data_IF_124724137013
#
_entry.id   IF_124724137013
#
_cell.length_a   1.000
_cell.length_b   1.000
_cell.length_c   1.000
_cell.angle_alpha   90.00
_cell.angle_beta   90.00
_cell.angle_gamma   90.00
#
_symmetry.space_group_name_H-M   'P 1'
#
loop_
_entity.id
_entity.type
_entity.pdbx_description
1 polymer ?
#
# COMPACT_ATOMS: atom_id res chain seq x y z
N UNK A 1 -26.00 10.25 -13.18
CA UNK A 1 -26.53 8.37 -13.45
C UNK A 1 -27.95 8.26 -12.81
N UNK A 2 -28.54 7.25 -13.36
CA UNK A 2 -29.97 7.30 -13.42
C UNK A 2 -30.48 5.46 -13.97
N UNK A 3 -31.10 5.38 -12.54
CA UNK A 3 -31.59 4.09 -12.59
C UNK A 3 -32.80 3.65 -14.01
N UNK A 4 -32.11 3.09 -14.64
CA UNK A 4 -32.76 2.65 -16.25
C UNK A 4 -33.59 1.31 -16.04
N UNK A 5 -33.09 0.35 -15.81
CA UNK A 5 -33.76 -0.92 -15.77
C UNK A 5 -33.69 -1.63 -14.55
N UNK A 6 -34.74 -2.32 -13.91
CA UNK A 6 -35.13 -3.31 -12.73
C UNK A 6 -35.45 -4.58 -13.36
N UNK A 7 -34.92 -5.65 -12.83
CA UNK A 7 -35.07 -6.89 -13.10
C UNK A 7 -35.72 -7.99 -11.47
N UNK A 8 -37.11 -7.87 -11.49
CA UNK A 8 -37.54 -8.40 -10.19
C UNK A 8 -37.37 -9.97 -9.85
N UNK A 9 -37.49 -10.50 -11.27
CA UNK A 9 -36.93 -11.97 -11.22
C UNK A 9 -35.54 -12.45 -11.33
N UNK A 10 -34.54 -11.54 -11.13
CA UNK A 10 -33.14 -11.64 -10.83
C UNK A 10 -32.79 -11.27 -9.65
N UNK A 11 -33.63 -10.24 -9.03
CA UNK A 11 -33.66 -8.82 -8.39
C UNK A 11 -32.05 -8.17 -8.39
N UNK A 12 -32.29 -7.88 -9.61
CA UNK A 12 -31.30 -6.74 -9.79
C UNK A 12 -31.64 -5.72 -10.27
N UNK A 13 -30.87 -4.58 -10.41
CA UNK A 13 -30.88 -2.76 -11.03
C UNK A 13 -29.88 -2.56 -11.53
N UNK A 14 -29.93 -1.95 -12.88
CA UNK A 14 -29.06 -1.38 -13.47
C UNK A 14 -29.36 -0.09 -13.89
N UNK A 15 -27.79 0.68 -14.31
CA UNK A 15 -27.64 2.22 -14.18
C UNK A 15 -27.34 2.51 -15.86
N UNK A 16 -27.37 3.91 -16.06
CA UNK A 16 -26.88 4.30 -16.88
C UNK A 16 -26.35 5.77 -16.62
N UNK A 17 -24.98 5.92 -17.80
CA UNK A 17 -24.68 7.34 -17.35
C UNK A 17 -24.83 8.30 -18.62
N UNK A 18 -25.57 9.47 -18.25
CA UNK A 18 -25.95 10.45 -19.26
C UNK A 18 -24.84 11.73 -18.82
N UNK A 19 -23.57 11.59 -19.93
CA UNK A 19 -22.32 12.55 -19.97
C UNK A 19 -23.43 13.92 -21.09
N UNK A 20 -22.79 15.29 -20.72
CA UNK A 20 -23.68 16.03 -21.46
C UNK A 20 -22.19 16.59 -21.64
N UNK A 21 -21.63 16.32 -23.33
CA UNK A 21 -20.60 17.32 -23.73
C UNK A 21 -20.53 18.65 -24.15
N UNK A 22 -19.96 19.28 -24.15
CA UNK A 22 -20.52 20.39 -24.61
C UNK A 22 -19.30 20.77 -25.35
N UNK A 23 -19.02 21.62 -26.60
CA UNK A 23 -18.33 22.09 -27.64
C UNK A 23 -18.84 24.48 -27.83
N UNK A 24 -18.17 24.71 -28.59
CA UNK A 24 -18.40 25.94 -28.77
C UNK A 24 -19.53 25.94 -29.40
N UNK A 25 -20.16 24.87 -30.08
CA UNK A 25 -21.35 25.08 -31.56
C UNK A 25 -22.62 24.49 -30.47
N UNK A 26 -22.65 24.47 -28.91
CA UNK A 26 -24.07 23.29 -28.43
C UNK A 26 -23.63 22.14 -27.95
N UNK A 27 -24.35 21.53 -27.06
CA UNK A 27 -24.04 20.48 -26.19
C UNK A 27 -24.36 19.13 -26.69
N UNK A 28 -23.76 18.30 -26.79
CA UNK A 28 -24.80 16.67 -27.22
C UNK A 28 -24.29 16.21 -26.59
N UNK A 29 -25.84 15.18 -26.08
CA UNK A 29 -26.00 13.96 -25.11
C UNK A 29 -25.20 13.01 -25.67
N UNK A 30 -24.70 12.25 -24.76
CA UNK A 30 -24.50 10.78 -25.03
C UNK A 30 -24.51 9.59 -23.56
N UNK A 31 -25.00 8.51 -24.58
CA UNK A 31 -25.81 7.37 -23.33
C UNK A 31 -24.45 6.46 -23.36
N UNK A 32 -23.84 6.33 -22.64
CA UNK A 32 -23.21 4.91 -21.71
C UNK A 32 -23.80 3.90 -21.43
N UNK A 33 -24.25 2.85 -21.44
CA UNK A 33 -25.26 2.07 -20.79
C UNK A 33 -24.69 0.44 -21.59
N UNK A 34 -25.65 -0.43 -20.54
CA UNK A 34 -25.40 -0.55 -18.63
C UNK A 34 -24.02 -0.60 -18.57
N UNK A 35 -23.45 0.03 -17.46
CA UNK A 35 -22.67 0.03 -16.88
C UNK A 35 -21.64 -1.45 -16.53
N UNK A 36 -21.02 -2.42 -16.75
CA UNK A 36 -21.19 -3.84 -16.32
C UNK A 36 -20.68 -3.85 -15.25
N UNK A 37 -20.17 -2.92 -14.64
CA UNK A 37 -19.09 -3.00 -13.08
C UNK A 37 -20.10 -1.74 -11.96
N UNK A 38 -21.89 -1.73 -12.51
CA UNK A 38 -22.84 -0.96 -11.23
C UNK A 38 -23.88 -1.63 -11.52
N UNK A 39 -23.70 -3.56 -11.49
CA UNK A 39 -25.41 -3.99 -11.30
C UNK A 39 -25.73 -4.03 -9.36
N UNK A 40 -26.21 -3.85 -9.05
CA UNK A 40 -26.51 -4.14 -7.57
C UNK A 40 -27.69 -5.10 -7.06
N UNK A 41 -27.37 -6.16 -6.29
CA UNK A 41 -28.41 -7.21 -5.99
C UNK A 41 -29.12 -6.11 -4.75
N UNK A 42 -30.54 -7.02 -4.16
CA UNK A 42 -31.17 -6.92 -3.42
C UNK A 42 -30.33 -6.50 -1.96
N UNK A 43 -30.70 -5.39 -1.24
CA UNK A 43 -30.25 -5.16 -0.25
C UNK A 43 -28.26 -4.59 -0.03
N UNK A 44 -27.97 -4.04 -1.61
CA UNK A 44 -26.96 -3.70 -1.45
C UNK A 44 -26.82 -2.40 -1.11
N UNK A 45 -25.90 -2.01 -0.43
CA UNK A 45 -25.54 -0.34 -0.38
C UNK A 45 -25.23 0.22 -1.80
N UNK A 46 -26.41 1.02 -2.22
CA UNK A 46 -26.18 2.08 -3.34
C UNK A 46 -25.22 3.21 -2.80
N UNK A 47 -24.23 3.66 -2.91
CA UNK A 47 -23.48 5.03 -2.62
C UNK A 47 -23.88 6.13 -3.47
N UNK A 48 -25.13 7.14 -3.11
CA UNK A 48 -25.69 7.76 -4.01
C UNK A 48 -24.74 9.31 -3.09
N UNK A 49 -23.96 9.85 -3.99
CA UNK A 49 -22.82 11.13 -3.77
C UNK A 49 -23.50 12.15 -3.19
N UNK A 50 -22.98 12.37 -1.82
CA UNK A 50 -24.01 13.44 -1.02
C UNK A 50 -23.42 14.77 -1.63
N UNK A 51 -23.92 15.70 -1.86
CA UNK A 51 -23.88 17.09 -2.15
C UNK A 51 -23.28 18.14 -1.16
N UNK A 52 -23.38 17.43 0.09
CA UNK A 52 -22.96 18.32 1.64
C UNK A 52 -22.61 17.23 2.48
N UNK A 53 -21.14 17.14 2.77
CA UNK A 53 -20.95 16.36 4.22
C UNK A 53 -21.92 16.87 5.14
N UNK A 54 -22.51 16.02 6.16
CA UNK A 54 -22.82 16.19 7.31
C UNK A 54 -21.53 15.82 8.57
N UNK A 55 -21.51 16.93 9.46
CA UNK A 55 -21.00 16.56 10.65
C UNK A 55 -21.83 15.73 11.58
N UNK A 56 -22.49 14.92 11.47
CA UNK A 56 -22.68 13.65 12.54
C UNK A 56 -23.40 12.52 11.99
N UNK A 57 -22.43 11.14 12.19
CA UNK A 57 -22.90 10.06 12.12
C UNK A 57 -23.56 9.28 13.51
N UNK A 58 -24.94 8.92 13.47
CA UNK A 58 -25.66 8.29 14.24
C UNK A 58 -24.62 6.91 14.80
N UNK A 59 -24.77 6.93 15.38
CA UNK A 59 -24.12 5.55 16.85
C UNK A 59 -25.71 4.36 16.00
N UNK A 60 -25.05 3.51 15.46
CA UNK A 60 -26.18 2.03 15.76
C UNK A 60 -25.44 1.22 17.03
N UNK A 61 -26.37 2.07 18.08
CA UNK A 61 -26.13 0.70 19.51
C UNK A 61 -26.73 -0.97 18.88
N UNK A 62 -25.33 -1.77 19.41
CA UNK A 62 -25.56 -2.77 19.61
C UNK A 62 -25.18 -3.18 21.06
N UNK A 63 -25.99 -3.96 21.53
CA UNK A 63 -26.20 -4.65 22.73
C UNK A 63 -25.36 -5.49 22.76
N UNK A 64 -24.01 -5.20 24.16
CA UNK A 64 -23.55 -6.00 24.56
C UNK A 64 -24.10 -6.92 25.35
N UNK A 65 -24.14 -8.38 24.80
CA UNK A 65 -24.24 -9.45 25.95
C UNK A 65 -23.16 -10.19 26.51
N UNK A 66 -22.62 -9.68 27.58
CA UNK A 66 -21.45 -10.12 28.53
C UNK A 66 -20.92 -11.86 28.56
N UNK A 67 -20.07 -12.23 27.93
CA UNK A 67 -19.69 -13.61 28.12
C UNK A 67 -18.30 -13.14 28.83
N UNK A 68 -17.77 -12.91 30.12
CA UNK A 68 -16.83 -12.95 30.70
C UNK A 68 -16.17 -14.69 30.57
N UNK A 69 -14.89 -14.66 29.64
CA UNK A 69 -13.66 -16.05 29.84
C UNK A 69 -12.57 -15.21 30.13
N UNK A 70 -11.65 -14.78 31.16
CA UNK A 70 -10.68 -14.61 31.10
C UNK A 70 -9.57 -15.60 30.25
N UNK A 71 -8.09 -14.55 29.96
CA UNK A 71 -7.42 -15.13 28.96
C UNK A 71 -6.38 -15.61 30.27
N UNK A 72 -6.37 -16.81 30.21
CA UNK A 72 -4.97 -17.61 30.61
C UNK A 72 -3.46 -16.67 30.10
N UNK A 73 -2.84 -16.48 31.01
CA UNK A 73 -1.71 -15.80 30.83
C UNK A 73 -1.22 -16.86 30.21
N UNK A 74 -0.46 -16.51 29.00
CA UNK A 74 0.60 -17.65 28.06
C UNK A 74 1.60 -16.79 27.85
N UNK A 75 3.05 -17.45 28.40
CA UNK A 75 4.03 -16.47 28.77
C UNK A 75 5.02 -16.17 27.11
N UNK A 76 5.41 -14.74 27.64
CA UNK A 76 6.43 -14.23 26.64
C UNK A 76 7.68 -15.34 25.37
N UNK A 77 7.23 -14.21 24.24
CA UNK A 77 8.12 -15.34 23.23
C UNK A 77 9.68 -15.33 23.55
N UNK A 78 10.15 -16.49 24.27
CA UNK A 78 11.47 -15.93 24.43
C UNK A 78 12.42 -15.94 23.47
N UNK A 79 13.52 -15.18 23.18
CA UNK A 79 14.34 -15.02 21.71
C UNK A 79 14.93 -16.15 21.82
N UNK A 80 14.66 -17.39 20.66
CA UNK A 80 15.71 -18.33 20.49
C UNK A 80 16.33 -17.58 19.02
N UNK A 81 18.02 -17.77 19.70
CA UNK A 81 19.22 -17.00 18.95
C UNK A 81 19.19 -17.46 17.58
N UNK A 82 18.83 -17.14 16.12
CA UNK A 82 19.18 -17.42 15.00
C UNK A 82 19.94 -16.19 14.71
N UNK A 83 21.38 -16.86 14.94
CA UNK A 83 23.01 -15.84 13.95
C UNK A 83 22.69 -15.68 12.33
N UNK A 84 22.57 -14.26 12.51
CA UNK A 84 22.52 -13.45 11.18
C UNK A 84 21.57 -12.95 10.62
N UNK A 85 21.58 -11.53 10.88
CA UNK A 85 20.63 -10.56 10.03
C UNK A 85 19.44 -10.59 10.61
N UNK A 86 19.07 -9.32 11.50
CA UNK A 86 17.99 -8.89 12.07
C UNK A 86 16.74 -9.51 11.17
N UNK A 87 16.15 -10.31 12.07
CA UNK A 87 14.43 -10.97 11.46
C UNK A 87 13.61 -10.43 12.29
N UNK A 88 12.85 -9.32 11.70
CA UNK A 88 12.12 -8.66 12.25
C UNK A 88 10.63 -8.82 12.30
N UNK A 89 10.41 -9.87 13.30
CA UNK A 89 9.06 -10.57 13.74
C UNK A 89 9.16 -12.09 11.94
N UNK A 90 10.56 -12.72 12.10
CA UNK A 90 10.21 -13.66 11.80
C UNK A 90 10.35 -13.19 9.66
N UNK A 91 10.52 -12.29 9.77
CA UNK A 91 10.87 -11.37 7.76
C UNK A 91 12.32 -11.15 7.69
N UNK A 92 12.94 -11.72 6.98
CA UNK A 92 14.66 -11.27 6.44
C UNK A 92 14.47 -9.69 5.79
N UNK A 93 15.07 -8.85 6.05
CA UNK A 93 14.80 -7.02 5.30
C UNK A 93 15.19 -7.23 4.14
N UNK A 94 16.65 -8.03 4.07
CA UNK A 94 16.58 -8.07 2.31
C UNK A 94 16.20 -8.72 1.23
N UNK A 95 15.63 -9.84 1.65
CA UNK A 95 14.77 -10.80 0.97
C UNK A 95 13.66 -9.97 0.85
N UNK A 96 13.05 -9.54 1.33
CA UNK A 96 11.86 -8.62 1.57
C UNK A 96 12.05 -7.27 0.18
N UNK A 97 13.43 -6.92 0.56
CA UNK A 97 13.76 -5.64 0.26
C UNK A 97 13.72 -5.98 -1.80
N UNK A 98 14.63 -7.43 -1.99
CA UNK A 98 14.32 -7.93 -3.33
C UNK A 98 13.15 -8.28 -3.93
N UNK A 99 12.08 -8.89 -3.27
CA UNK A 99 11.11 -9.32 -3.63
C UNK A 99 9.97 -8.17 -3.87
N UNK A 100 10.41 -7.07 -3.23
CA UNK A 100 9.33 -5.68 -3.41
C UNK A 100 10.09 -5.16 -4.99
N UNK A 101 11.55 -5.06 -5.28
CA UNK A 101 11.90 -4.88 -6.45
C UNK A 101 11.44 -5.66 -7.51
N UNK A 102 11.12 -6.99 -7.12
CA UNK A 102 10.87 -7.92 -8.37
C UNK A 102 9.17 -7.30 -9.31
N UNK A 103 8.54 -6.83 -8.18
CA UNK A 103 7.16 -6.07 -8.38
C UNK A 103 7.55 -4.98 -9.22
N UNK A 104 8.29 -3.74 -8.61
CA UNK A 104 8.55 -2.56 -9.53
C UNK A 104 8.88 -2.42 -10.66
N UNK A 105 9.51 -3.55 -10.85
CA UNK A 105 10.22 -3.87 -12.34
C UNK A 105 9.68 -4.90 -13.03
N UNK A 106 8.15 -5.00 -12.83
CA UNK A 106 7.19 -6.17 -13.09
C UNK A 106 8.27 -7.78 -13.78
N UNK A 107 8.84 -8.06 -12.80
CA UNK A 107 9.29 -9.07 -12.81
C UNK A 107 10.98 -9.67 -13.59
N UNK A 108 11.33 -8.72 -14.06
CA UNK A 108 12.58 -7.88 -14.44
C UNK A 108 13.50 -7.53 -13.84
N UNK A 109 14.85 -7.74 -14.14
CA UNK A 109 16.04 -7.06 -13.21
C UNK A 109 16.35 -5.73 -14.03
N UNK A 110 16.13 -4.64 -13.19
CA UNK A 110 16.59 -3.35 -13.73
C UNK A 110 15.59 -1.86 -14.92
N UNK A 111 14.67 -1.44 -14.07
CA UNK A 111 14.80 -0.02 -13.62
C UNK A 111 15.10 0.40 -12.63
N UNK A 112 16.47 1.16 -13.16
CA UNK A 112 17.42 2.11 -12.21
C UNK A 112 16.34 3.36 -12.32
N UNK A 113 15.79 3.55 -11.07
CA UNK A 113 14.63 4.45 -11.74
C UNK A 113 15.44 6.18 -10.94
N UNK A 114 16.72 6.03 -11.10
CA UNK A 114 17.82 7.28 -10.79
C UNK A 114 17.73 8.20 -11.73
N UNK A 115 17.08 8.23 -12.96
CA UNK A 115 17.15 9.05 -14.03
C UNK A 115 15.99 9.97 -14.88
N UNK A 116 14.57 8.99 -14.03
CA UNK A 116 13.55 10.03 -15.13
C UNK A 116 12.17 9.81 -14.23
N UNK A 117 12.56 9.73 -13.04
CA UNK A 117 11.35 9.28 -11.88
C UNK A 117 10.30 10.96 -11.53
N UNK A 118 9.09 10.12 -11.89
CA UNK A 118 8.53 11.78 -12.29
C UNK A 118 8.16 11.99 -10.88
N UNK A 119 7.37 13.72 -10.47
CA UNK A 119 7.50 14.39 -9.26
C UNK A 119 6.30 13.24 -8.77
N UNK A 120 6.08 12.73 -7.78
CA UNK A 120 4.59 11.94 -7.04
C UNK A 120 4.49 12.35 -5.44
N UNK A 121 3.22 12.95 -5.55
CA UNK A 121 2.82 13.39 -4.33
C UNK A 121 2.23 12.71 -3.09
N UNK A 122 2.21 12.79 -2.22
CA UNK A 122 1.99 12.22 -1.18
C UNK A 122 1.39 13.19 0.07
N UNK A 123 0.47 13.24 0.16
CA UNK A 123 -0.32 14.16 1.21
C UNK A 123 -0.19 15.32 0.65
N UNK A 124 -0.35 16.06 -0.10
CA UNK A 124 0.79 17.53 -0.89
C UNK A 124 1.83 17.56 -0.71
N UNK A 125 2.84 16.27 0.06
CA UNK A 125 4.19 16.46 0.09
C UNK A 125 4.70 15.61 -1.24
N UNK A 126 5.12 16.82 -2.27
CA UNK A 126 5.94 16.66 -3.30
C UNK A 126 7.22 15.85 -3.68
N UNK A 127 7.63 14.90 -4.09
CA UNK A 127 8.85 14.60 -3.80
C UNK A 127 8.89 13.43 -5.15
N UNK A 128 10.34 12.92 -5.26
CA UNK A 128 10.49 11.81 -6.23
C UNK A 128 11.20 10.41 -6.11
N UNK A 129 10.94 9.63 -6.32
CA UNK A 129 11.33 8.35 -5.73
C UNK A 129 13.07 8.22 -6.22
N UNK A 130 13.79 7.77 -5.58
CA UNK A 130 15.26 7.58 -5.40
C UNK A 130 15.59 6.33 -5.23
N UNK A 131 16.85 5.80 -6.35
CA UNK A 131 17.55 4.89 -6.10
C UNK A 131 17.16 3.52 -6.45
N UNK A 132 17.95 2.70 -6.32
CA UNK A 132 17.62 0.90 -6.39
C UNK A 132 15.57 0.67 -5.46
N UNK A 133 15.57 1.04 -4.94
CA UNK A 133 14.15 0.48 -3.62
C UNK A 133 13.40 1.53 -4.54
N UNK A 134 13.68 2.86 -4.78
CA UNK A 134 12.30 3.44 -5.22
C UNK A 134 11.80 4.43 -3.88
N UNK A 135 12.72 5.02 -3.25
CA UNK A 135 12.53 5.31 -1.81
C UNK A 135 12.18 6.78 -2.30
N UNK A 136 11.10 6.91 -1.73
CA UNK A 136 10.51 8.92 -1.99
C UNK A 136 11.66 9.37 -1.14
N UNK A 137 11.76 10.54 -1.92
CA UNK A 137 12.42 11.52 -1.24
C UNK A 137 11.93 12.33 0.01
N UNK A 138 10.19 12.52 0.37
CA UNK A 138 10.14 13.01 1.54
C UNK A 138 9.91 11.65 2.02
N UNK A 139 10.28 10.65 2.28
CA UNK A 139 10.18 10.22 3.33
C UNK A 139 11.07 10.26 4.46
N UNK A 140 11.18 10.45 6.17
CA UNK A 140 11.84 10.89 6.90
C UNK A 140 12.98 10.37 6.94
N UNK A 141 13.32 9.24 7.16
CA UNK A 141 14.59 8.61 7.27
C UNK A 141 15.84 9.11 5.60
N UNK A 142 15.09 9.51 4.31
CA UNK A 142 15.59 9.58 3.49
C UNK A 142 16.27 11.05 3.43
N UNK A 143 15.11 12.17 3.89
CA UNK A 143 15.41 13.13 4.13
C UNK A 143 16.87 12.94 5.52
N UNK A 144 16.23 12.78 6.61
CA UNK A 144 17.25 12.27 7.51
C UNK A 144 19.08 12.38 7.00
N UNK A 145 19.44 11.19 6.32
CA UNK A 145 20.02 10.29 5.51
C UNK A 145 20.70 11.31 4.76
N UNK A 146 19.99 12.10 3.69
CA UNK A 146 20.68 13.25 2.91
C UNK A 146 21.49 14.24 3.83
N UNK A 147 20.43 14.95 4.08
CA UNK A 147 20.54 15.76 5.14
C UNK A 147 21.57 16.29 6.16
N UNK A 148 22.11 14.96 6.12
CA UNK A 148 23.39 14.77 7.34
C UNK A 148 24.69 15.09 5.91
N UNK A 149 24.42 15.13 4.87
CA UNK A 149 26.31 15.37 4.07
C UNK A 149 25.91 16.74 3.21
N UNK A 150 26.94 17.13 3.48
CA UNK A 150 27.17 18.46 2.92
C UNK A 150 26.79 18.79 1.80
N UNK A 151 25.87 19.71 1.40
CA UNK A 151 25.20 20.33 0.18
C UNK A 151 23.90 19.34 0.15
N UNK A 152 23.64 18.38 0.90
CA UNK A 152 22.33 17.54 1.49
C UNK A 152 21.09 18.24 1.15
N UNK A 153 20.78 19.33 2.04
CA UNK A 153 19.59 20.27 1.90
C UNK A 153 19.63 20.93 0.60
N UNK A 154 20.76 21.19 -0.23
CA UNK A 154 20.66 21.99 -1.36
C UNK A 154 20.21 20.93 -2.35
N UNK A 155 20.49 19.59 -2.06
CA UNK A 155 20.19 18.76 -3.31
C UNK A 155 18.18 18.54 -2.45
N UNK A 156 18.16 18.04 -1.61
CA UNK A 156 16.75 17.78 -1.20
C UNK A 156 15.56 19.04 -2.10
N UNK A 157 16.08 20.47 -1.82
CA UNK A 157 15.36 21.41 -2.42
C UNK A 157 15.29 21.33 -4.20
N UNK A 158 16.52 20.82 -5.10
CA UNK A 158 15.97 20.28 -6.48
C UNK A 158 15.50 19.37 -6.55
N UNK A 159 14.92 18.14 -5.60
CA UNK A 159 14.50 17.04 -5.92
C UNK A 159 12.99 17.64 -5.76
N UNK A 160 12.53 18.98 -5.28
CA UNK A 160 11.14 19.35 -5.64
C UNK A 160 10.90 20.10 -6.47
N UNK A 161 11.78 20.10 -7.57
CA UNK A 161 11.76 20.82 -8.81
C UNK A 161 11.76 20.03 -9.97
N UNK A 162 11.03 20.35 -10.87
CA UNK A 162 11.05 19.09 -12.20
C UNK A 162 12.30 18.90 -12.81
N UNK A 163 13.54 19.15 -12.28
CA UNK A 163 14.98 18.91 -13.02
C UNK A 163 14.78 17.57 -11.80
N UNK A 164 15.35 16.60 -12.81
CA UNK A 164 15.90 15.06 -12.53
C UNK A 164 17.16 14.82 -12.42
N UNK A 165 17.74 14.32 -11.44
CA UNK A 165 18.90 14.42 -10.34
C UNK A 165 19.20 13.32 -11.47
N UNK A 166 21.13 13.19 -12.07
CA UNK A 166 21.39 11.98 -12.33
C UNK A 166 21.73 11.17 -11.47
N UNK A 167 22.35 9.84 -11.88
CA UNK A 167 22.97 8.84 -11.34
C UNK A 167 23.79 9.45 -10.26
N UNK A 168 25.11 10.26 -10.60
CA UNK A 168 26.42 10.95 -9.72
C UNK A 168 25.79 11.60 -8.47
N UNK A 169 24.57 12.62 -8.60
CA UNK A 169 24.14 13.18 -7.70
C UNK A 169 23.73 12.25 -6.85
N UNK A 170 22.71 11.38 -6.83
CA UNK A 170 22.12 10.22 -6.54
C UNK A 170 23.21 9.58 -5.63
N UNK A 171 24.23 8.76 -6.22
CA UNK A 171 25.05 8.49 -5.75
C UNK A 171 26.11 9.08 -4.83
N UNK A 172 26.17 10.07 -4.85
CA UNK A 172 26.51 11.67 -4.17
C UNK A 172 26.27 11.61 -2.64
N UNK A 173 24.98 11.76 -2.59
CA UNK A 173 23.91 12.33 -1.80
C UNK A 173 23.24 11.10 -1.05
N UNK A 174 22.81 9.84 -1.44
CA UNK A 174 22.07 8.84 -1.44
C UNK A 174 22.82 7.45 -1.60
N UNK A 175 23.81 7.27 -1.62
CA UNK A 175 24.58 5.91 -1.70
C UNK A 175 23.86 4.51 -1.59
N UNK A 176 24.31 3.79 -2.78
CA UNK A 176 23.47 2.18 -2.31
C UNK A 176 23.43 1.78 -1.43
N UNK A 177 24.32 1.97 -0.18
CA UNK A 177 24.44 1.38 1.17
C UNK A 177 23.49 1.96 1.80
N UNK A 178 23.48 3.47 1.94
CA UNK A 178 22.33 3.84 2.68
C UNK A 178 20.85 3.40 2.65
N UNK A 179 20.69 3.38 0.75
CA UNK A 179 19.59 3.08 0.38
C UNK A 179 18.97 1.35 1.07
N UNK A 180 20.09 0.64 1.20
CA UNK A 180 19.77 -1.03 1.88
C UNK A 180 19.50 -0.79 2.88
N UNK A 181 20.39 0.32 4.09
CA UNK A 181 20.21 0.63 5.53
C UNK A 181 18.72 1.07 5.50
N UNK A 182 18.38 2.19 5.01
CA UNK A 182 17.30 2.34 5.35
C UNK A 182 16.20 1.72 4.84
N UNK A 183 15.62 1.20 3.79
CA UNK A 183 14.65 -0.21 3.27
C UNK A 183 14.47 -0.81 4.21
N UNK A 184 15.95 -1.68 4.80
CA UNK A 184 15.71 -2.28 5.63
C UNK A 184 15.30 -2.39 7.21
N UNK A 185 15.55 -0.72 7.60
CA UNK A 185 14.87 0.09 8.98
C UNK A 185 13.30 0.46 8.23
N UNK A 186 12.63 0.59 7.00
CA UNK A 186 11.22 0.64 6.83
C UNK A 186 11.12 -0.53 6.95
N UNK A 187 11.29 -1.83 6.28
CA UNK A 187 10.91 -3.13 6.05
C UNK A 187 10.84 -4.13 7.54
N UNK A 188 11.91 -3.48 8.57
CA UNK A 188 11.55 -3.61 10.02
C UNK A 188 10.57 -3.25 10.61
N UNK A 189 10.12 -2.10 10.38
CA UNK A 189 9.18 -1.32 11.52
C UNK A 189 7.63 -1.68 10.98
N UNK A 190 7.88 -2.05 9.40
CA UNK A 190 6.46 -2.82 8.89
C UNK A 190 6.15 -4.00 9.59
N UNK A 191 7.26 -4.54 9.87
CA UNK A 191 6.98 -6.28 9.97
C UNK A 191 6.71 -6.34 11.59
N UNK A 192 7.45 -5.01 12.36
CA UNK A 192 7.00 -5.12 14.02
C UNK A 192 5.40 -4.59 13.71
N UNK A 193 5.16 -3.93 12.94
CA UNK A 193 3.58 -3.51 12.83
C UNK A 193 2.85 -4.76 12.54
N UNK A 194 2.99 -5.03 11.57
CA UNK A 194 2.17 -5.98 11.03
C UNK A 194 2.04 -7.16 11.76
N UNK A 195 2.99 -7.64 13.10
CA UNK A 195 3.16 -8.47 13.90
C UNK A 195 1.94 -8.35 15.34
N UNK A 196 1.72 -7.22 15.60
CA UNK A 196 1.06 -6.41 16.37
C UNK A 196 -0.27 -6.55 16.07
N UNK A 197 -1.02 -6.65 14.77
CA UNK A 197 -2.30 -6.30 13.97
C UNK A 197 -2.89 -7.54 14.16
N UNK A 198 -4.01 -7.73 14.11
CA UNK A 198 -5.12 -8.81 14.24
C UNK A 198 -5.34 -9.33 12.63
N UNK A 199 -4.89 -10.15 12.21
CA UNK A 199 -5.81 -11.12 10.85
C UNK A 199 -7.26 -11.42 11.12
N UNK A 200 -7.87 -10.51 10.33
CA UNK A 200 -9.32 -10.56 10.53
C UNK A 200 -10.12 -12.02 9.48
N UNK A 201 -8.72 -13.08 8.95
CA UNK A 201 -9.61 -14.09 8.53
C UNK A 201 -8.94 -15.11 10.43
N UNK A 202 -7.89 -15.24 10.45
CA UNK A 202 -8.05 -16.30 11.56
C UNK A 202 -8.18 -15.37 13.24
N UNK A 203 -8.53 -14.44 13.11
CA UNK A 203 -8.90 -13.67 14.22
C UNK A 203 -7.45 -13.93 15.46
N UNK A 204 -6.51 -14.26 15.08
CA UNK A 204 -5.42 -14.52 15.89
C UNK A 204 -4.02 -13.00 15.21
N UNK A 205 -3.51 -12.52 15.97
CA UNK A 205 -1.91 -12.11 15.34
C UNK A 205 -1.51 -13.03 14.16
N UNK A 206 -1.24 -11.36 13.50
CA UNK A 206 -0.44 -11.84 11.95
C UNK A 206 1.13 -12.98 12.34
N UNK A 207 0.95 -13.92 11.58
CA UNK A 207 2.10 -14.82 11.52
C UNK A 207 2.18 -15.49 10.07
N UNK A 208 3.23 -16.17 10.15
CA UNK A 208 3.98 -16.82 8.95
C UNK A 208 3.31 -16.27 7.35
N UNK A 209 2.70 -16.82 6.41
CA UNK A 209 2.66 -16.26 4.91
C UNK A 209 1.95 -14.88 5.06
N UNK A 210 0.87 -14.84 6.17
CA UNK A 210 0.02 -13.65 6.26
C UNK A 210 0.67 -12.35 6.74
N UNK A 211 1.66 -12.54 7.96
CA UNK A 211 2.75 -11.86 8.02
C UNK A 211 3.39 -11.01 7.17
N UNK A 212 3.83 -11.92 6.03
CA UNK A 212 4.33 -11.29 4.89
C UNK A 212 3.72 -10.55 3.99
N UNK A 213 2.27 -10.93 4.02
CA UNK A 213 1.14 -10.13 3.06
C UNK A 213 0.86 -8.78 3.85
N UNK A 214 0.99 -8.82 5.12
CA UNK A 214 0.75 -7.51 5.35
C UNK A 214 1.75 -6.69 5.70
N UNK A 215 2.73 -7.11 5.83
CA UNK A 215 4.29 -6.44 5.58
C UNK A 215 4.33 -5.37 4.47
N UNK A 216 4.16 -6.55 2.73
CA UNK A 216 4.03 -5.57 1.63
C UNK A 216 3.21 -4.82 1.55
N UNK A 217 1.72 -5.39 2.49
CA UNK A 217 0.17 -4.20 2.27
C UNK A 217 0.99 -2.90 2.70
N UNK A 218 1.20 -3.07 4.01
CA UNK A 218 2.31 -1.45 4.35
C UNK A 218 2.99 -1.12 3.74
N UNK A 219 3.96 -1.71 3.21
CA UNK A 219 5.00 -0.75 2.57
C UNK A 219 4.91 -0.62 0.77
N UNK A 220 3.35 -1.03 0.11
CA UNK A 220 3.11 -0.47 -0.91
C UNK A 220 1.59 0.74 -0.24
N UNK A 221 0.76 0.86 0.70
CA UNK A 221 -0.33 1.60 0.65
C UNK A 221 0.27 2.87 1.99
N UNK A 222 1.27 2.30 2.58
CA UNK A 222 1.81 3.25 4.04
C UNK A 222 1.18 2.23 5.02
N UNK A 223 1.69 2.89 6.63
CA UNK A 223 1.40 2.20 7.76
C UNK A 223 -0.33 2.02 8.42
N UNK A 224 -1.38 2.91 7.50
CA UNK A 224 -2.73 3.07 7.98
C UNK A 224 -3.50 2.43 6.57
N UNK A 225 -2.76 1.68 5.84
CA UNK A 225 -3.54 1.01 4.51
C UNK A 225 -4.38 -0.15 5.16
N UNK A 226 -6.02 0.03 5.13
CA UNK A 226 -6.54 -1.18 5.58
C UNK A 226 -6.27 -2.57 5.04
N UNK A 227 -6.40 -3.37 5.84
CA UNK A 227 -6.23 -4.83 5.85
C UNK A 227 -6.49 -5.78 4.44
N UNK A 228 -5.75 -6.37 3.52
CA UNK A 228 -6.35 -6.68 2.15
C UNK A 228 -7.28 -5.60 1.53
N UNK A 229 -6.48 -4.77 1.20
CA UNK A 229 -7.30 -3.41 0.60
C UNK A 229 -7.29 -3.59 -0.75
N UNK A 230 -8.19 -4.01 -1.24
CA UNK A 230 -8.45 -4.56 -2.57
C UNK A 230 -8.82 -3.48 -4.04
N UNK A 231 -8.82 -2.46 -3.74
CA UNK A 231 -8.87 -1.21 -4.86
C UNK A 231 -7.33 -1.05 -5.38
N UNK A 232 -7.62 -1.01 -6.71
CA UNK A 232 -6.52 -0.88 -7.75
C UNK A 232 -6.78 0.20 -8.86
N UNK A 233 -6.48 0.81 -9.23
CA UNK A 233 -6.31 1.77 -10.30
C UNK A 233 -5.90 0.83 -11.83
N UNK A 234 -6.40 1.12 -12.88
CA UNK A 234 -6.67 -0.30 -14.14
C UNK A 234 -5.24 -0.68 -14.63
N UNK A 235 -4.27 0.46 -14.35
CA UNK A 235 -2.71 -0.18 -14.39
C UNK A 235 -1.90 -0.43 -13.54
N UNK A 236 -2.12 -1.24 -12.17
CA UNK A 236 -1.56 -0.67 -10.80
C UNK A 236 -2.63 -2.35 -10.04
N UNK A 237 -1.39 -2.92 -9.61
CA UNK A 237 -1.67 -4.05 -8.52
C UNK A 237 -2.49 -3.54 -7.12
N UNK A 238 -3.73 -4.34 -6.60
CA UNK A 238 -4.19 -3.67 -5.63
C UNK A 238 -3.36 -3.97 -4.72
N UNK A 239 -3.49 -3.06 -3.52
CA UNK A 239 -2.36 -3.59 -2.16
C UNK A 239 -2.53 -5.09 -1.57
N UNK A 240 -3.53 -5.47 -1.57
CA UNK A 240 -3.78 -7.08 -1.18
C UNK A 240 -2.95 -7.86 -2.27
N UNK A 241 -3.07 -7.89 -3.92
CA UNK A 241 -2.42 -8.61 -4.71
C UNK A 241 -0.89 -8.03 -4.67
N UNK A 242 -0.60 -6.87 -4.50
CA UNK A 242 0.90 -6.87 -3.91
C UNK A 242 1.37 -7.19 -2.76
N UNK A 243 0.91 -7.56 -2.04
CA UNK A 243 1.01 -8.57 -0.81
C UNK A 243 1.28 -9.96 -0.90
N UNK A 244 0.23 -10.64 -1.49
CA UNK A 244 0.58 -12.22 -2.04
C UNK A 244 1.27 -11.84 -3.03
N UNK A 245 1.94 -11.11 -4.54
CA UNK A 245 2.62 -11.59 -4.95
C UNK A 245 4.32 -11.43 -4.49
N UNK A 246 4.43 -10.25 -3.38
CA UNK A 246 5.76 -10.31 -2.64
C UNK A 246 5.54 -11.66 -1.61
N UNK A 247 4.67 -11.78 -1.13
CA UNK A 247 4.67 -12.94 -0.39
C UNK A 247 5.20 -14.34 -1.34
N UNK A 248 4.87 -14.73 -2.35
CA UNK A 248 5.55 -15.65 -3.96
C UNK A 248 6.95 -15.49 -3.79
N UNK A 249 7.02 -14.37 -4.02
CA UNK A 249 9.42 -14.01 -4.36
C UNK A 249 9.32 -13.84 -3.30
N UNK A 250 9.22 -13.70 -2.22
CA UNK A 250 10.20 -13.83 -1.02
C UNK A 250 10.07 -15.62 -0.31
N UNK A 251 9.75 -16.19 -1.09
CA UNK A 251 9.77 -17.75 -0.62
C UNK A 251 10.73 -17.80 -2.14
N UNK A 252 10.48 -17.93 -2.84
CA UNK A 252 10.85 -17.96 -4.25
C UNK A 252 12.64 -17.93 -4.32
N UNK A 253 13.19 -16.71 -3.26
CA UNK A 253 14.18 -16.35 -2.60
C UNK A 253 14.63 -16.74 -1.50
N UNK A 254 14.34 -17.81 -1.27
CA UNK A 254 14.48 -19.00 0.14
C UNK A 254 14.34 -18.04 1.41
N UNK A 255 13.50 -17.53 1.39
CA UNK A 255 12.60 -16.33 2.31
C UNK A 255 11.87 -17.74 3.50
N UNK A 256 11.92 -17.58 4.54
CA UNK A 256 10.89 -18.35 5.27
C UNK A 256 10.37 -17.26 6.57
N UNK A 257 9.02 -17.42 6.86
CA UNK A 257 8.88 -17.34 8.16
C UNK A 257 8.92 -18.00 9.39
N UNK A 258 8.59 -17.22 10.90
CA UNK A 258 8.47 -17.79 11.94
C UNK A 258 7.06 -18.38 11.56
N UNK A 259 6.92 -19.53 11.71
CA UNK A 259 5.54 -20.33 12.26
C UNK A 259 4.70 -19.57 13.18
N UNK A 260 2.62 -19.62 12.85
CA UNK A 260 2.15 -19.56 14.27
C UNK A 260 2.02 -20.67 14.97
N UNK A 261 2.43 -20.02 16.32
CA UNK A 261 2.28 -21.27 17.62
C UNK A 261 0.83 -21.19 18.27
#
# INVERSE_FOLDING_TARGET
MVLWEVDETNDSAQFVLFLRYCNIGGCTPYNIGPIPFMEYKRNAMIPIGSSKLPNHVPALKIEQKLAQKRPASKKNLSSREVTGKEVAGGISPEIMANSIISIINGGHSSITQDERSPITCINSNCGKVLGKFALHSTNPMVIESISQKKGGENFLETLRQPKYPNRSEIKKFFPPSEQSAIIHKIIAQAASQSSREIDPITNDYFCGDRLLQRTAQILAGGSHTPIDYKVSNPNTLSVEKTGQKVAIYYKTYGGSVISCT
#
